data_IF_893665828311
#
_entry.id   IF_893665828311
#
_cell.length_a   1.000
_cell.length_b   1.000
_cell.length_c   1.000
_cell.angle_alpha   90.00
_cell.angle_beta   90.00
_cell.angle_gamma   90.00
#
_symmetry.space_group_name_H-M   'P 1'
#
loop_
_entity.id
_entity.type
_entity.pdbx_description
1 polymer ?
#
# COMPACT_ATOMS: atom_id res chain seq x y z
N UNK A 1 56.76 33.07 -35.85
CA UNK A 1 55.66 33.05 -35.93
C UNK A 1 55.09 32.96 -34.31
N UNK A 2 54.39 32.83 -33.93
CA UNK A 2 53.69 33.44 -32.50
C UNK A 2 53.29 32.83 -31.49
N UNK A 3 54.16 32.06 -30.85
CA UNK A 3 54.37 30.93 -29.58
C UNK A 3 52.65 32.13 -28.49
N UNK A 4 53.20 33.13 -28.43
CA UNK A 4 52.45 34.03 -27.57
C UNK A 4 51.01 34.05 -27.62
N UNK A 5 50.60 34.17 -29.00
CA UNK A 5 48.89 33.89 -29.07
C UNK A 5 48.45 32.78 -28.75
N UNK A 6 48.81 31.45 -29.10
CA UNK A 6 48.53 30.49 -28.46
C UNK A 6 48.09 30.20 -26.72
N UNK A 7 49.53 31.10 -25.97
CA UNK A 7 48.94 30.84 -24.83
C UNK A 7 48.03 31.77 -24.15
N UNK A 8 47.46 32.58 -25.27
CA UNK A 8 46.55 33.79 -24.53
C UNK A 8 45.17 33.02 -24.53
N UNK A 9 45.17 32.41 -25.73
CA UNK A 9 43.95 31.92 -26.42
C UNK A 9 43.66 30.76 -25.41
N UNK A 10 44.48 29.93 -25.00
CA UNK A 10 44.37 28.63 -23.95
C UNK A 10 44.45 29.24 -22.24
N UNK A 11 44.64 29.99 -22.08
CA UNK A 11 44.46 30.90 -20.86
C UNK A 11 42.98 31.74 -20.70
N UNK A 12 42.47 32.04 -21.81
CA UNK A 12 41.05 32.97 -21.88
C UNK A 12 40.09 31.04 -22.05
N UNK A 13 40.30 30.29 -22.75
CA UNK A 13 39.81 28.96 -22.61
C UNK A 13 39.52 28.14 -21.29
N UNK A 14 40.66 28.41 -20.42
CA UNK A 14 40.46 27.42 -19.28
C UNK A 14 39.68 28.51 -18.15
N UNK A 15 39.71 29.86 -18.46
CA UNK A 15 38.93 30.80 -17.29
C UNK A 15 37.54 30.54 -17.96
N UNK A 16 37.07 30.23 -19.11
CA UNK A 16 35.74 30.31 -19.20
C UNK A 16 34.98 28.86 -18.89
N UNK A 17 36.46 27.97 -18.86
CA UNK A 17 35.48 26.64 -18.20
C UNK A 17 35.20 26.42 -17.04
N UNK A 18 36.17 27.69 -16.05
CA UNK A 18 36.39 27.89 -14.35
C UNK A 18 35.05 28.54 -14.18
N UNK A 19 34.12 28.87 -15.13
CA UNK A 19 32.96 30.37 -15.01
C UNK A 19 31.73 28.78 -15.16
N UNK A 20 32.20 27.81 -15.42
CA UNK A 20 31.12 26.90 -15.50
C UNK A 20 30.82 26.70 -14.08
N UNK A 21 29.78 27.17 -13.16
CA UNK A 21 29.78 26.70 -11.86
C UNK A 21 29.03 25.56 -11.70
N UNK A 22 29.87 24.72 -10.48
CA UNK A 22 29.37 23.73 -9.80
C UNK A 22 28.33 24.05 -9.36
N UNK A 23 27.41 24.18 -9.71
CA UNK A 23 25.98 24.27 -9.07
C UNK A 23 25.71 23.34 -8.43
N UNK A 24 26.31 22.99 -7.04
CA UNK A 24 25.97 22.17 -6.34
C UNK A 24 24.79 21.52 -6.26
N UNK A 25 24.38 20.81 -6.57
CA UNK A 25 23.54 19.95 -6.59
C UNK A 25 22.63 20.04 -5.33
N UNK A 26 22.21 21.02 -4.56
CA UNK A 26 21.27 21.38 -3.49
C UNK A 26 20.45 20.24 -3.45
N UNK A 27 20.59 19.07 -2.21
CA UNK A 27 19.73 18.09 -2.34
C UNK A 27 18.65 18.89 -1.91
N UNK A 28 17.36 19.06 -2.76
CA UNK A 28 16.20 19.85 -2.02
C UNK A 28 15.55 19.42 -0.82
N UNK A 29 15.75 19.92 0.07
CA UNK A 29 14.83 19.74 1.43
C UNK A 29 13.41 18.94 1.17
N UNK A 30 13.65 17.47 1.42
CA UNK A 30 12.39 16.75 1.82
C UNK A 30 12.12 15.92 2.82
N UNK A 31 10.54 15.99 3.38
CA UNK A 31 9.57 17.06 2.71
C UNK A 31 9.93 18.49 2.53
N UNK A 32 9.35 19.18 2.10
CA UNK A 32 8.83 20.79 1.73
C UNK A 32 7.34 21.27 1.83
N UNK A 33 6.95 20.18 2.00
CA UNK A 33 5.07 20.10 1.69
C UNK A 33 4.39 19.26 2.48
N UNK A 34 3.05 18.76 2.41
CA UNK A 34 2.42 17.53 3.48
C UNK A 34 2.74 16.43 2.23
N UNK A 35 2.69 15.34 2.75
CA UNK A 35 2.83 13.79 2.40
C UNK A 35 1.44 13.34 2.83
N UNK A 36 1.25 12.73 1.53
CA UNK A 36 0.15 11.81 1.51
C UNK A 36 0.49 10.48 1.53
N UNK A 37 -0.29 9.75 2.55
CA UNK A 37 -0.60 8.35 2.46
C UNK A 37 -1.92 7.73 2.22
N UNK A 38 -1.93 6.82 1.27
CA UNK A 38 -3.04 6.15 1.21
C UNK A 38 -3.43 5.30 1.55
N UNK A 39 -4.30 4.92 2.29
CA UNK A 39 -5.08 3.55 2.81
C UNK A 39 -5.83 2.90 1.66
N UNK A 40 -6.11 1.74 0.80
CA UNK A 40 -6.53 1.31 -0.29
C UNK A 40 -7.75 0.60 0.62
N UNK A 41 -8.66 1.28 2.08
CA UNK A 41 -9.47 0.33 2.30
C UNK A 41 -10.46 1.57 2.89
N UNK A 42 -11.25 1.51 3.55
CA UNK A 42 -12.12 2.11 4.49
C UNK A 42 -11.40 2.79 5.70
N UNK A 43 -12.05 3.93 5.94
CA UNK A 43 -11.99 4.61 7.27
C UNK A 43 -12.35 3.81 8.32
N UNK A 44 -11.52 3.52 9.59
CA UNK A 44 -11.84 2.34 10.66
C UNK A 44 -11.53 1.11 10.62
N UNK A 45 -10.96 0.66 9.00
CA UNK A 45 -9.96 -0.25 9.09
C UNK A 45 -8.84 -0.78 9.65
N UNK A 46 -8.47 -1.98 10.14
CA UNK A 46 -7.21 -2.43 10.91
C UNK A 46 -5.72 -1.58 10.01
N UNK A 47 -5.87 -1.81 8.42
CA UNK A 47 -4.95 -0.26 7.58
C UNK A 47 -5.18 0.84 8.09
N UNK A 48 -6.42 1.52 8.28
CA UNK A 48 -6.27 3.20 8.52
C UNK A 48 -6.02 2.92 10.07
N UNK A 49 -6.74 2.43 11.17
CA UNK A 49 -5.98 2.63 12.46
C UNK A 49 -4.27 2.16 12.14
N UNK A 50 -3.77 1.21 11.68
CA UNK A 50 -2.22 1.61 11.23
C UNK A 50 -1.82 2.62 11.30
N UNK A 51 -2.43 3.28 10.25
CA UNK A 51 -1.77 4.15 9.15
C UNK A 51 -2.10 5.33 9.83
N UNK A 52 -2.95 5.80 10.78
CA UNK A 52 -2.51 6.95 11.65
C UNK A 52 -2.21 6.56 13.14
N UNK A 53 -1.69 5.79 13.43
CA UNK A 53 -0.41 5.67 14.25
C UNK A 53 0.82 5.93 13.76
N UNK A 54 0.85 5.41 12.42
CA UNK A 54 2.02 5.63 11.62
C UNK A 54 2.25 6.99 11.23
N UNK A 55 0.99 7.69 10.84
CA UNK A 55 1.63 9.14 10.44
C UNK A 55 1.65 9.86 11.21
N UNK A 56 1.13 10.11 12.52
CA UNK A 56 1.92 10.77 13.82
C UNK A 56 3.12 10.90 14.08
N UNK A 57 3.63 9.95 14.21
CA UNK A 57 5.11 9.25 14.48
C UNK A 57 5.77 9.87 13.10
N UNK A 58 5.31 9.62 12.00
CA UNK A 58 5.96 10.03 10.38
C UNK A 58 6.36 11.58 10.40
N UNK A 59 5.06 12.33 11.00
CA UNK A 59 4.44 13.73 10.74
C UNK A 59 5.70 14.64 11.55
N UNK A 60 6.11 13.91 12.93
CA UNK A 60 7.01 14.25 14.11
C UNK A 60 8.65 14.47 12.82
N UNK A 61 9.18 13.19 12.74
CA UNK A 61 9.97 12.83 12.53
C UNK A 61 10.26 13.43 11.23
N UNK A 62 9.45 13.84 9.97
CA UNK A 62 9.86 14.28 8.73
C UNK A 62 9.57 15.97 9.21
N UNK A 63 8.88 16.81 9.74
CA UNK A 63 8.47 17.88 10.05
C UNK A 63 7.88 18.31 8.91
N UNK A 64 6.76 17.59 8.55
CA UNK A 64 5.96 17.81 7.50
C UNK A 64 4.47 16.96 8.38
N UNK A 65 3.07 17.53 7.62
CA UNK A 65 2.01 16.68 7.80
C UNK A 65 1.89 15.52 7.11
N UNK A 66 1.61 14.05 7.53
CA UNK A 66 1.43 13.14 6.56
C UNK A 66 -0.24 13.13 6.71
N UNK A 67 -0.90 13.31 5.60
CA UNK A 67 -1.91 13.29 5.28
C UNK A 67 -2.72 11.84 5.03
N UNK A 68 -4.04 11.19 5.85
CA UNK A 68 -4.05 10.20 5.63
C UNK A 68 -5.47 10.00 4.48
N UNK A 69 -5.54 9.29 3.24
CA UNK A 69 -6.53 9.34 2.46
C UNK A 69 -7.09 7.92 2.17
N UNK A 70 -8.30 7.40 2.48
CA UNK A 70 -8.68 6.18 2.39
C UNK A 70 -9.63 6.91 0.95
N UNK A 71 -9.15 5.44 0.12
CA UNK A 71 -9.41 4.97 -1.28
C UNK A 71 -9.78 3.75 -1.41
N UNK A 72 -11.14 3.26 -1.03
CA UNK A 72 -11.19 1.91 -1.43
C UNK A 72 -12.16 1.52 -2.54
N UNK A 73 -12.00 0.21 -3.07
CA UNK A 73 -12.99 0.06 -3.99
C UNK A 73 -11.84 -1.43 -4.67
N UNK A 74 -12.25 -2.50 -4.76
CA UNK A 74 -11.94 -3.67 -5.89
C UNK A 74 -10.49 -4.88 -4.78
N UNK A 75 -11.16 -5.02 -3.30
CA UNK A 75 -9.87 -5.04 -2.80
C UNK A 75 -8.84 -4.01 -2.86
N UNK A 76 -8.95 -3.23 -2.25
CA UNK A 76 -7.85 -2.04 -2.71
C UNK A 76 -7.20 -1.69 -3.69
N UNK A 77 -7.16 -2.15 -4.35
CA UNK A 77 -6.86 -1.91 -6.17
C UNK A 77 -7.11 -0.90 -6.09
N UNK A 78 -8.00 -0.22 -6.29
CA UNK A 78 -8.60 1.39 -6.88
C UNK A 78 -6.93 2.40 -6.14
N UNK A 79 -7.20 2.45 -4.86
CA UNK A 79 -6.47 2.98 -4.01
C UNK A 79 -4.55 2.65 -4.68
N UNK A 80 -3.99 1.79 -4.41
CA UNK A 80 -3.04 1.06 -4.94
C UNK A 80 -2.42 1.68 -6.57
N UNK A 81 -3.69 1.66 -7.62
CA UNK A 81 -3.24 2.51 -8.69
C UNK A 81 -3.58 3.75 -8.97
N UNK A 82 -3.83 4.33 -7.96
CA UNK A 82 -3.51 5.91 -7.56
C UNK A 82 -2.40 6.05 -7.41
N UNK A 83 -1.90 5.55 -6.23
CA UNK A 83 -0.22 6.21 -6.07
C UNK A 83 0.15 5.06 -7.06
N UNK A 84 0.30 4.06 -8.04
CA UNK A 84 0.94 3.65 -9.23
C UNK A 84 1.06 4.76 -9.90
N UNK A 85 -0.24 5.75 -10.30
CA UNK A 85 0.08 6.91 -11.74
C UNK A 85 0.52 8.07 -11.02
N UNK A 86 1.21 8.40 -9.82
CA UNK A 86 1.50 9.76 -9.04
C UNK A 86 2.77 9.93 -9.25
N UNK A 87 2.94 11.09 -9.67
CA UNK A 87 4.46 11.40 -9.83
C UNK A 87 5.20 10.92 -8.59
N UNK A 88 6.37 10.55 -8.66
CA UNK A 88 7.19 9.77 -7.80
C UNK A 88 8.31 10.65 -7.63
N UNK A 89 8.08 11.82 -6.97
CA UNK A 89 8.41 12.54 -6.16
C UNK A 89 8.76 12.61 -4.70
N UNK A 90 7.81 11.09 -4.48
CA UNK A 90 8.01 10.97 -2.63
C UNK A 90 7.01 11.17 -2.44
N UNK A 91 6.09 12.49 -2.36
CA UNK A 91 4.93 13.02 -1.92
C UNK A 91 3.82 11.99 -1.44
N UNK A 92 3.91 11.11 -2.45
CA UNK A 92 2.50 10.00 -2.16
C UNK A 92 3.40 9.08 -1.96
N UNK A 93 2.72 7.68 -1.07
CA UNK A 93 3.07 6.20 -0.94
C UNK A 93 1.73 5.86 -0.26
N UNK A 94 1.50 4.34 -0.35
CA UNK A 94 0.70 3.50 -0.55
C UNK A 94 0.84 2.16 0.96
N UNK A 95 0.07 2.41 2.40
CA UNK A 95 -0.19 1.41 3.05
C UNK A 95 -0.80 0.00 2.27
N UNK A 96 0.22 -0.84 1.71
CA UNK A 96 -0.67 -1.83 1.20
C UNK A 96 -0.48 -3.12 1.80
N UNK A 97 -0.82 -4.50 1.37
CA UNK A 97 -0.75 -5.60 2.31
C UNK A 97 -0.17 -7.11 1.04
N UNK A 98 -0.41 -7.56 1.50
CA UNK A 98 -0.24 -8.95 0.68
C UNK A 98 -1.66 -8.96 -0.67
N UNK A 99 -2.76 -9.00 -0.07
CA UNK A 99 -3.68 -8.82 -0.58
C UNK A 99 -3.31 -8.05 -2.23
N UNK A 100 -3.12 -6.44 -1.38
CA UNK A 100 -2.87 -5.20 -2.64
C UNK A 100 -1.48 -5.92 -3.74
N UNK A 101 -0.76 -6.66 -2.89
CA UNK A 101 0.56 -6.22 -3.88
C UNK A 101 0.95 -7.62 -4.52
N UNK A 102 0.28 -8.60 -3.95
CA UNK A 102 0.62 -10.04 -4.01
C UNK A 102 -0.29 -10.74 -5.13
N UNK A 103 -1.92 -10.52 -3.98
CA UNK A 103 -3.11 -11.76 -4.30
C UNK A 103 -3.77 -11.20 -5.70
N UNK A 104 -3.66 -9.27 -6.16
CA UNK A 104 -4.45 -9.05 -6.46
C UNK A 104 -3.96 -8.98 -8.18
N UNK A 105 -2.25 -9.47 -8.03
CA UNK A 105 -2.19 -9.74 -9.58
C UNK A 105 -2.24 -10.74 -10.04
N UNK A 106 -2.66 -12.02 -9.11
CA UNK A 106 -3.45 -12.97 -9.97
C UNK A 106 -4.77 -13.12 -9.57
N UNK A 107 -5.49 -12.56 -8.62
CA UNK A 107 -6.82 -12.46 -8.72
C UNK A 107 -7.52 -11.64 -9.99
N UNK A 108 -7.16 -10.97 -10.22
CA UNK A 108 -7.80 -9.78 -11.20
C UNK A 108 -6.73 -10.14 -12.50
N UNK A 109 -8.55 -10.42 -13.42
CA UNK A 109 -7.45 -10.74 -15.07
C UNK A 109 -6.99 -9.64 -15.70
N UNK A 110 -6.87 -8.55 -15.06
CA UNK A 110 -6.51 -7.12 -15.43
C UNK A 110 -6.47 -6.43 -14.11
N UNK A 111 -5.05 -6.49 -13.46
CA UNK A 111 -4.75 -5.62 -12.62
C UNK A 111 -4.07 -4.14 -12.88
N UNK A 112 -4.66 -3.52 -12.20
CA UNK A 112 -4.44 -1.80 -12.82
C UNK A 112 -2.73 -1.15 -12.38
N UNK A 113 -2.10 -2.35 -12.27
CA UNK A 113 -0.86 -1.46 -11.91
C UNK A 113 -0.26 -3.09 -12.02
N UNK A 114 1.29 -2.91 -12.05
CA UNK A 114 2.36 -4.02 -11.62
C UNK A 114 2.97 -3.68 -10.37
N UNK A 115 2.73 -4.49 -9.42
CA UNK A 115 3.35 -4.26 -7.80
C UNK A 115 4.87 -4.59 -7.88
N UNK A 116 5.71 -5.24 -9.35
CA UNK A 116 7.11 -5.08 -8.80
C UNK A 116 7.94 -4.34 -9.81
N UNK A 117 6.82 -3.54 -10.53
CA UNK A 117 7.65 -2.65 -11.57
C UNK A 117 6.85 -1.19 -11.02
N UNK A 118 6.18 -0.87 -10.77
CA UNK A 118 4.97 0.90 -10.71
C UNK A 118 5.79 0.98 -9.20
N UNK A 119 6.15 0.65 -8.65
CA UNK A 119 6.40 0.80 -6.78
C UNK A 119 8.17 0.73 -6.46
N UNK A 120 8.48 1.55 -5.58
CA UNK A 120 9.75 0.82 -5.25
C UNK A 120 9.40 1.32 -3.50
N UNK A 121 9.43 -0.20 -2.97
CA UNK A 121 9.27 -0.53 -1.74
C UNK A 121 10.11 0.22 -0.59
N UNK A 122 9.57 0.87 0.14
CA UNK A 122 10.33 1.67 1.70
C UNK A 122 10.29 0.61 2.68
N UNK A 123 9.58 0.02 3.54
CA UNK A 123 9.46 -1.02 4.35
C UNK A 123 8.44 -2.00 4.41
N UNK A 124 9.04 -2.78 5.52
CA UNK A 124 7.57 -3.93 5.64
C UNK A 124 7.42 -2.99 7.56
N UNK A 125 6.00 -2.60 7.71
CA UNK A 125 5.53 -1.85 8.67
C UNK A 125 5.30 -2.39 10.28
N UNK A 126 4.74 -4.07 9.11
CA UNK A 126 3.79 -4.99 10.38
C UNK A 126 3.78 -5.91 9.91
N UNK A 127 3.68 -7.03 10.68
CA UNK A 127 2.99 -8.38 10.51
C UNK A 127 1.73 -8.24 11.27
N UNK A 128 0.58 -9.00 10.63
CA UNK A 128 -0.29 -9.51 11.56
C UNK A 128 -1.11 -10.87 11.13
N UNK A 129 -1.61 -11.34 12.23
CA UNK A 129 -2.49 -12.78 11.53
C UNK A 129 -4.27 -12.23 11.79
N UNK A 130 -5.04 -13.68 10.81
CA UNK A 130 -6.05 -13.12 10.50
C UNK A 130 -6.68 -14.22 11.68
N UNK A 131 -7.62 -13.41 12.44
CA UNK A 131 -7.94 -14.17 13.22
C UNK A 131 -9.97 -14.44 13.39
N UNK A 132 -10.07 -15.93 12.98
CA UNK A 132 -11.49 -16.15 12.83
C UNK A 132 -12.19 -15.82 14.43
N UNK A 133 -13.25 -14.65 14.05
CA UNK A 133 -13.72 -14.30 15.21
C UNK A 133 -15.87 -14.94 15.10
N UNK A 134 -16.38 -15.20 16.33
CA UNK A 134 -17.84 -15.26 16.23
C UNK A 134 -18.72 -15.13 17.09
N UNK A 135 -19.88 -14.77 16.79
CA UNK A 135 -20.97 -14.10 17.90
C UNK A 135 -20.85 -14.91 19.47
N UNK A 136 -20.42 -14.43 19.79
CA UNK A 136 -20.88 -15.49 21.63
C UNK A 136 -22.03 -16.30 21.52
N UNK A 137 -23.02 -16.38 20.94
CA UNK A 137 -24.25 -16.82 20.86
C UNK A 137 -24.09 -18.02 20.22
N UNK A 138 -22.72 -18.09 18.83
CA UNK A 138 -22.66 -19.34 18.27
C UNK A 138 -22.90 -20.62 18.87
N UNK A 139 -23.21 -21.75 18.91
CA UNK A 139 -22.99 -22.81 19.70
C UNK A 139 -21.69 -23.57 19.14
N UNK A 140 -20.28 -22.99 19.31
CA UNK A 140 -19.20 -23.90 18.74
C UNK A 140 -18.11 -23.01 20.30
N UNK A 141 -17.61 -23.64 20.88
CA UNK A 141 -16.42 -23.33 21.81
C UNK A 141 -15.35 -23.23 21.49
N UNK A 142 -14.69 -24.23 20.42
CA UNK A 142 -13.49 -24.88 19.30
C UNK A 142 -13.72 -24.82 17.98
N UNK A 143 -12.94 -24.87 17.30
CA UNK A 143 -12.33 -24.92 16.07
C UNK A 143 -13.67 -26.24 15.38
N UNK A 144 -13.18 -27.14 16.47
CA UNK A 144 -13.98 -28.56 16.05
C UNK A 144 -15.17 -28.29 15.81
N UNK A 145 -15.89 -27.85 17.35
CA UNK A 145 -17.69 -27.76 17.18
C UNK A 145 -17.82 -26.58 16.40
N UNK A 146 -16.88 -25.40 15.52
CA UNK A 146 -17.09 -24.84 14.64
C UNK A 146 -17.43 -25.25 13.66
N UNK A 147 -16.43 -26.59 13.16
CA UNK A 147 -16.65 -26.53 11.67
C UNK A 147 -18.04 -27.78 11.65
N UNK A 148 -18.34 -28.76 12.74
CA UNK A 148 -19.39 -29.67 12.82
C UNK A 148 -20.76 -28.59 12.95
N UNK A 149 -21.21 -27.42 13.26
CA UNK A 149 -21.70 -26.59 13.22
C UNK A 149 -22.00 -25.72 12.05
N UNK A 150 -20.67 -25.68 11.48
CA UNK A 150 -20.88 -24.96 9.62
C UNK A 150 -21.32 -25.84 8.63
N UNK A 151 -21.07 -26.81 8.91
CA UNK A 151 -21.16 -28.36 8.23
C UNK A 151 -22.63 -28.43 8.04
N UNK A 152 -23.36 -28.23 9.19
CA UNK A 152 -25.02 -28.51 9.58
C UNK A 152 -25.69 -26.95 9.22
N UNK A 153 -25.00 -26.03 8.97
CA UNK A 153 -25.51 -24.70 9.22
C UNK A 153 -25.63 -23.80 7.77
N UNK A 154 -24.66 -24.07 7.27
CA UNK A 154 -24.07 -23.27 6.06
C UNK A 154 -24.56 -22.36 5.16
N UNK A 155 -25.43 -23.16 4.74
CA UNK A 155 -26.99 -22.06 3.96
C UNK A 155 -27.25 -21.18 4.95
N UNK A 156 -27.15 -21.04 6.23
CA UNK A 156 -27.80 -19.98 7.25
C UNK A 156 -26.83 -18.95 7.99
N UNK A 157 -25.64 -19.29 7.42
CA UNK A 157 -24.04 -18.52 7.45
C UNK A 157 -23.44 -17.71 6.85
N UNK A 158 -22.76 -16.62 7.65
CA UNK A 158 -22.29 -15.66 6.55
C UNK A 158 -21.30 -15.40 7.35
N UNK A 159 -20.05 -14.94 6.84
CA UNK A 159 -18.56 -14.15 6.98
C UNK A 159 -18.68 -12.60 6.71
N UNK A 160 -18.17 -11.68 7.49
CA UNK A 160 -17.90 -10.59 7.09
C UNK A 160 -16.49 -10.36 6.34
N UNK A 161 -16.00 -9.61 5.96
CA UNK A 161 -15.22 -9.50 5.15
C UNK A 161 -14.93 -7.80 4.60
N UNK A 162 -13.45 -7.41 4.75
CA UNK A 162 -13.28 -5.66 4.28
C UNK A 162 -13.71 -5.80 2.59
N UNK A 163 -14.85 -6.73 2.04
CA UNK A 163 -14.80 -6.41 0.91
C UNK A 163 -14.09 -7.67 -0.01
N UNK A 164 -15.01 -7.84 -1.32
CA UNK A 164 -14.32 -9.02 -2.41
C UNK A 164 -12.65 -8.12 -2.52
N UNK A 165 -12.37 -9.77 -2.94
CA UNK A 165 -10.49 -9.58 -3.15
C UNK A 165 -9.78 -9.05 -1.75
N UNK A 166 -10.30 -9.01 -1.11
CA UNK A 166 -9.68 -8.16 0.21
C UNK A 166 -8.80 -9.56 1.33
N UNK A 167 -7.79 -9.35 2.04
CA UNK A 167 -7.37 -10.72 2.76
C UNK A 167 -8.36 -11.44 3.52
N UNK A 168 -9.09 -10.51 4.07
CA UNK A 168 -10.17 -11.37 4.89
C UNK A 168 -11.08 -12.21 3.98
N UNK A 169 -11.49 -11.70 2.91
CA UNK A 169 -12.19 -12.69 1.92
C UNK A 169 -11.63 -13.22 1.21
N UNK A 170 -10.66 -13.32 1.18
CA UNK A 170 -9.75 -14.55 0.81
C UNK A 170 -9.30 -15.68 1.61
N UNK A 171 -9.35 -15.08 2.96
CA UNK A 171 -9.51 -16.09 4.08
C UNK A 171 -10.60 -16.73 4.51
N UNK A 172 -11.50 -15.88 4.25
CA UNK A 172 -13.09 -16.98 4.19
C UNK A 172 -13.08 -18.14 3.28
N UNK A 173 -12.94 -17.42 1.78
CA UNK A 173 -12.91 -18.52 0.98
C UNK A 173 -11.48 -19.91 1.24
N UNK A 174 -10.31 -19.95 1.50
CA UNK A 174 -9.63 -20.56 2.03
C UNK A 174 -10.07 -21.48 2.95
N UNK A 175 -11.12 -20.81 4.10
CA UNK A 175 -11.40 -21.55 5.57
C UNK A 175 -12.71 -22.56 4.73
N UNK A 176 -13.06 -22.15 4.42
CA UNK A 176 -14.94 -22.56 3.52
C UNK A 176 -14.26 -23.54 2.43
N UNK A 177 -13.07 -23.82 1.85
CA UNK A 177 -12.34 -24.52 1.35
C UNK A 177 -11.61 -26.20 2.14
N UNK A 178 -11.07 -25.67 3.00
CA UNK A 178 -10.46 -26.58 4.08
C UNK A 178 -11.38 -27.38 5.29
N UNK A 179 -12.65 -26.60 5.65
CA UNK A 179 -13.75 -27.10 5.98
C UNK A 179 -15.30 -27.99 4.67
N UNK A 180 -14.27 -27.80 3.87
CA UNK A 180 -15.69 -28.09 2.47
C UNK A 180 -16.89 -27.79 2.81
N UNK A 181 -17.07 -26.89 3.39
CA UNK A 181 -18.45 -26.12 3.35
C UNK A 181 -18.43 -24.89 1.99
N UNK A 182 -19.91 -24.38 2.09
CA UNK A 182 -20.04 -23.17 1.07
C UNK A 182 -21.04 -22.42 1.64
N UNK A 183 -20.18 -21.38 2.56
CA UNK A 183 -20.74 -20.39 3.35
C UNK A 183 -20.61 -18.80 3.12
N UNK A 184 -21.47 -18.26 2.48
CA UNK A 184 -21.26 -16.70 1.80
C UNK A 184 -20.76 -15.92 2.30
N UNK A 185 -19.92 -15.05 1.44
CA UNK A 185 -19.44 -13.72 1.98
C UNK A 185 -20.43 -12.38 1.22
N UNK A 186 -21.06 -11.61 2.13
CA UNK A 186 -21.99 -10.94 1.46
C UNK A 186 -20.78 -10.07 0.60
N UNK A 187 -21.47 -9.41 0.00
CA UNK A 187 -20.55 -8.73 -0.83
C UNK A 187 -21.49 -6.96 -0.26
N UNK A 188 -20.30 -6.20 0.42
CA UNK A 188 -20.90 -5.25 1.05
C UNK A 188 -21.22 -4.35 -0.65
N UNK A 189 -21.89 -3.67 -0.56
CA UNK A 189 -21.92 -2.34 -2.13
C UNK A 189 -21.16 -1.36 -1.80
N UNK A 190 -19.55 -1.50 -2.13
CA UNK A 190 -18.88 -0.76 -2.32
C UNK A 190 -19.24 0.94 -2.64
#
# INVERSE_FOLDING_TARGET
MNNRRCFTFLAVAAALASGLGLHGAMAQDWPTRPVTMVVPFAAGSASDTMARILSARLSEVLGQQVVIENVSGAGGMTGVARVAKAAPDGYQFVLGGVDTFAQNQTLYKRPLYNSATDFAPVALVVEQALLLVARNDLPANNLQEFIAYAKANQGKMQYGSAGVGSGSHLACAQLNSAMGVDISVPQEAA
#
